data_IF_667261522417
#
_entry.id   IF_667261522417
#
_cell.length_a   1.000
_cell.length_b   1.000
_cell.length_c   1.000
_cell.angle_alpha   90.00
_cell.angle_beta   90.00
_cell.angle_gamma   90.00
#
_symmetry.space_group_name_H-M   'P 1'
#
loop_
_entity.id
_entity.type
_entity.pdbx_description
1 polymer ?
#
# COMPACT_ATOMS: atom_id res chain seq x y z
N UNK A 1 -25.92 29.78 -13.74
CA UNK A 1 -24.42 30.24 -13.67
C UNK A 1 -23.80 29.58 -12.34
N UNK A 2 -22.12 29.25 -13.13
CA UNK A 2 -21.84 28.36 -12.38
C UNK A 2 -20.85 29.27 -11.68
N UNK A 3 -21.18 29.17 -10.02
CA UNK A 3 -20.11 29.82 -9.48
C UNK A 3 -18.92 29.15 -9.11
N UNK A 4 -18.05 30.12 -10.06
CA UNK A 4 -16.45 30.08 -9.99
C UNK A 4 -15.86 30.14 -8.29
N UNK A 5 -15.18 28.93 -7.97
CA UNK A 5 -14.75 28.92 -6.51
C UNK A 5 -13.69 30.09 -6.93
N UNK A 6 -12.93 30.85 -5.97
CA UNK A 6 -11.59 31.59 -6.44
C UNK A 6 -10.26 30.75 -5.99
N UNK A 7 -9.76 30.57 -7.24
CA UNK A 7 -8.34 29.86 -6.90
C UNK A 7 -7.82 30.92 -5.65
N UNK A 8 -7.57 29.87 -4.76
CA UNK A 8 -6.62 31.06 -3.78
C UNK A 8 -5.21 30.57 -3.97
N UNK A 9 -4.32 31.49 -3.85
CA UNK A 9 -2.83 31.88 -3.36
C UNK A 9 -1.83 30.21 -3.72
N UNK A 10 -1.18 30.88 -4.41
CA UNK A 10 0.42 30.59 -4.59
C UNK A 10 0.65 29.45 -3.57
N UNK A 11 0.63 28.01 -4.17
CA UNK A 11 0.70 27.00 -3.22
C UNK A 11 2.18 27.47 -3.09
N UNK A 12 3.27 27.08 -2.11
CA UNK A 12 4.18 26.87 -1.31
C UNK A 12 5.11 26.24 -1.63
N UNK A 13 5.46 25.94 -2.66
CA UNK A 13 6.11 24.47 -3.24
C UNK A 13 7.61 23.50 -2.14
N UNK A 14 7.64 24.86 -1.65
CA UNK A 14 8.68 24.86 -0.03
C UNK A 14 8.34 24.07 0.95
N UNK A 15 6.91 24.07 1.04
CA UNK A 15 6.25 23.74 2.45
C UNK A 15 6.40 21.85 2.49
N UNK A 16 6.53 21.52 3.40
CA UNK A 16 6.51 19.79 3.29
C UNK A 16 5.25 19.34 3.61
N UNK A 17 4.59 20.19 3.59
CA UNK A 17 2.65 19.88 3.62
C UNK A 17 2.13 20.14 2.51
N UNK A 18 2.75 20.58 1.22
CA UNK A 18 2.35 20.94 -0.31
C UNK A 18 1.59 19.73 -0.61
N UNK A 19 0.57 19.36 -1.35
CA UNK A 19 -0.24 18.45 -2.18
C UNK A 19 0.66 17.89 -3.09
N UNK A 20 0.41 16.62 -3.12
CA UNK A 20 0.99 16.03 -4.52
C UNK A 20 -0.23 16.41 -5.24
N UNK A 21 0.41 16.55 -6.39
CA UNK A 21 -0.54 16.35 -7.91
C UNK A 21 -1.64 15.55 -8.33
N UNK A 22 -0.90 14.29 -8.03
CA UNK A 22 -1.66 13.10 -8.27
C UNK A 22 -2.07 12.26 -7.32
N UNK A 23 -1.16 12.26 -6.74
CA UNK A 23 -1.07 11.39 -5.47
C UNK A 23 -2.41 11.36 -4.15
N UNK A 24 -3.36 10.82 -4.29
CA UNK A 24 -4.14 11.61 -3.07
C UNK A 24 -4.01 10.42 -1.88
N UNK A 25 -4.93 11.09 -0.44
CA UNK A 25 -4.75 10.15 0.30
C UNK A 25 -3.38 10.42 0.94
N UNK A 26 -2.24 11.38 0.68
CA UNK A 26 -0.57 10.81 1.26
C UNK A 26 -0.68 11.98 2.32
N UNK A 27 0.10 11.00 3.49
CA UNK A 27 0.41 11.47 4.65
C UNK A 27 1.61 10.99 5.16
N UNK A 28 2.22 11.47 6.32
CA UNK A 28 3.21 11.08 6.77
C UNK A 28 2.09 10.74 8.64
N UNK A 29 2.31 9.41 8.83
CA UNK A 29 1.51 8.88 9.80
C UNK A 29 2.00 9.63 11.32
N UNK A 30 3.20 9.79 11.48
CA UNK A 30 3.59 9.71 12.67
C UNK A 30 3.10 11.89 13.26
N UNK A 31 3.65 12.60 12.01
CA UNK A 31 3.20 13.90 11.88
C UNK A 31 1.47 13.70 12.18
N UNK A 32 0.96 12.68 11.33
CA UNK A 32 -0.69 12.93 11.57
C UNK A 32 -1.15 12.57 13.23
N UNK A 33 -0.02 11.84 13.67
CA UNK A 33 -0.84 11.79 15.43
C UNK A 33 -0.37 12.56 16.06
N UNK A 34 1.17 12.70 15.89
CA UNK A 34 1.51 14.05 16.48
C UNK A 34 0.74 15.13 16.74
N UNK A 35 0.66 15.76 15.31
CA UNK A 35 -0.23 17.18 14.89
C UNK A 35 -1.80 16.66 15.94
N UNK A 36 -2.34 15.73 16.10
CA UNK A 36 -3.33 15.51 16.90
C UNK A 36 -3.55 15.36 18.30
N UNK A 37 -2.33 14.73 19.13
CA UNK A 37 -1.68 15.21 19.93
C UNK A 37 -1.65 16.33 20.69
N UNK A 38 -0.78 16.98 20.01
CA UNK A 38 -0.16 17.99 20.18
C UNK A 38 1.50 18.06 20.82
N UNK A 39 1.93 16.63 20.58
CA UNK A 39 3.52 16.71 21.21
C UNK A 39 3.99 15.40 20.42
N UNK A 40 5.57 15.43 20.49
CA UNK A 40 5.91 14.41 19.60
C UNK A 40 5.86 12.86 20.05
N UNK A 41 5.51 11.98 20.13
CA UNK A 41 4.99 10.77 20.18
C UNK A 41 5.96 9.69 19.34
N UNK A 42 5.90 10.03 18.26
CA UNK A 42 6.12 9.33 16.70
C UNK A 42 7.12 10.42 16.01
N UNK A 43 8.10 8.96 15.67
CA UNK A 43 9.03 9.98 14.74
C UNK A 43 8.29 10.00 13.32
N UNK A 44 8.49 11.18 12.82
CA UNK A 44 8.10 11.84 11.58
C UNK A 44 9.21 10.95 10.34
N UNK A 45 8.59 11.39 9.28
CA UNK A 45 9.45 10.64 7.91
C UNK A 45 9.80 9.02 8.09
N UNK A 46 9.18 8.30 8.88
CA UNK A 46 9.56 6.81 9.16
C UNK A 46 8.09 5.89 8.49
N UNK A 47 6.94 6.02 8.43
CA UNK A 47 5.95 5.53 7.40
C UNK A 47 4.57 6.60 7.06
N UNK A 48 5.07 6.70 5.72
CA UNK A 48 3.61 6.76 4.94
C UNK A 48 2.79 6.34 4.63
N UNK A 49 1.64 6.96 3.88
CA UNK A 49 0.65 6.16 3.87
C UNK A 49 -0.33 6.81 2.60
N UNK A 50 -0.70 6.21 1.63
CA UNK A 50 -1.36 6.92 0.09
C UNK A 50 -2.62 6.22 -0.27
N UNK A 51 -3.20 6.79 -1.12
CA UNK A 51 -3.61 5.83 -2.16
C UNK A 51 -2.80 5.32 -3.39
N UNK A 52 -3.10 4.70 -4.39
CA UNK A 52 -2.57 4.24 -4.97
C UNK A 52 -1.06 5.15 -6.12
N UNK A 53 -0.19 5.32 -5.86
CA UNK A 53 0.87 6.09 -6.83
C UNK A 53 1.08 5.94 -8.68
N UNK A 54 0.29 5.23 -8.95
CA UNK A 54 0.75 4.87 -10.44
C UNK A 54 0.30 6.21 -11.35
N UNK A 55 -0.33 7.01 -10.72
CA UNK A 55 -0.71 8.04 -12.04
C UNK A 55 0.26 9.05 -11.42
N UNK A 56 1.51 8.93 -10.78
CA UNK A 56 2.22 10.19 -10.04
C UNK A 56 2.93 11.33 -11.11
N UNK A 57 2.98 12.36 -10.92
CA UNK A 57 3.47 13.07 -11.93
C UNK A 57 5.06 13.25 -11.69
N UNK A 58 5.81 13.57 -12.76
CA UNK A 58 7.29 13.39 -12.24
C UNK A 58 7.68 14.16 -11.45
N UNK A 59 6.78 15.41 -11.01
CA UNK A 59 7.07 16.55 -9.55
C UNK A 59 6.87 15.27 -8.65
N UNK A 60 5.26 14.63 -8.37
CA UNK A 60 5.73 13.72 -7.41
C UNK A 60 6.45 12.96 -7.29
N UNK A 61 6.77 11.89 -7.90
CA UNK A 61 8.16 11.08 -8.26
C UNK A 61 9.11 11.29 -7.57
N UNK A 62 10.22 12.81 -7.87
CA UNK A 62 11.21 13.17 -7.74
C UNK A 62 10.73 14.32 -5.82
N UNK A 63 9.25 14.39 -5.53
CA UNK A 63 8.68 14.74 -4.01
C UNK A 63 9.25 13.11 -3.61
N UNK A 64 8.79 12.03 -3.87
CA UNK A 64 9.02 10.88 -3.29
C UNK A 64 10.15 10.46 -3.43
N UNK A 65 11.21 10.51 -4.33
CA UNK A 65 12.50 9.61 -4.03
C UNK A 65 13.69 11.19 -3.65
N UNK A 66 13.53 12.01 -3.66
CA UNK A 66 14.60 12.95 -3.69
C UNK A 66 14.36 14.16 -2.32
N UNK A 67 12.98 14.30 -2.03
CA UNK A 67 12.68 15.52 -0.76
C UNK A 67 12.15 14.30 0.35
N UNK A 68 10.94 12.94 0.25
CA UNK A 68 11.06 12.57 0.96
C UNK A 68 11.85 10.97 1.54
N UNK A 69 12.54 10.23 0.03
CA UNK A 69 13.66 9.67 0.23
C UNK A 69 13.11 8.57 0.60
N UNK A 70 11.57 8.15 0.06
CA UNK A 70 11.21 7.20 0.26
C UNK A 70 12.10 5.95 -0.15
N UNK A 71 12.29 4.84 0.80
CA UNK A 71 13.29 4.09 0.71
C UNK A 71 12.26 2.50 0.09
N UNK A 72 11.02 2.37 0.84
CA UNK A 72 10.55 0.96 0.76
C UNK A 72 9.04 1.39 0.05
N UNK A 73 8.15 1.17 -0.56
CA UNK A 73 7.19 0.97 -0.89
C UNK A 73 6.07 -0.35 -1.41
N UNK A 74 5.41 -0.98 0.08
CA UNK A 74 4.57 -1.64 -0.03
C UNK A 74 3.31 -1.49 -0.60
N UNK A 75 3.09 -2.16 -2.02
CA UNK A 75 1.59 -2.59 -2.61
C UNK A 75 0.45 -3.25 -1.82
N UNK A 76 0.02 -2.91 -1.76
CA UNK A 76 -1.30 -4.30 -0.79
C UNK A 76 -2.10 -4.32 -1.56
N UNK A 77 -2.36 -4.01 -3.17
CA UNK A 77 -3.43 -4.76 -3.94
C UNK A 77 -2.84 -5.55 -4.65
N UNK A 78 -4.04 -6.71 -4.94
CA UNK A 78 -4.63 -7.84 -5.97
C UNK A 78 -3.98 -8.16 -7.01
N UNK A 79 -3.43 -9.15 -7.56
CA UNK A 79 -3.20 -9.30 -8.96
C UNK A 79 -3.92 -9.02 -9.62
N UNK A 80 -5.90 -8.59 -9.14
CA UNK A 80 -6.48 -8.59 -10.36
C UNK A 80 -6.54 -6.85 -10.12
N UNK A 81 -6.13 -6.10 -9.19
CA UNK A 81 -6.14 -4.68 -9.40
C UNK A 81 -4.90 -4.13 -10.06
N UNK A 82 -4.06 -4.68 -9.76
CA UNK A 82 -2.50 -4.63 -10.90
C UNK A 82 -2.78 -4.66 -12.74
N UNK A 83 -3.60 -6.19 -12.44
CA UNK A 83 -3.83 -6.01 -14.10
C UNK A 83 -4.96 -5.27 -14.76
N UNK A 84 -5.96 -4.63 -14.00
CA UNK A 84 -7.21 -3.66 -14.24
C UNK A 84 -6.18 -2.52 -14.33
N UNK A 85 -5.27 -1.88 -13.59
CA UNK A 85 -4.13 -1.14 -13.65
C UNK A 85 -3.43 -0.95 -15.17
N UNK A 86 -2.80 -1.67 -15.12
CA UNK A 86 -2.23 -2.04 -16.64
C UNK A 86 -3.11 -1.90 -17.97
N UNK A 87 -4.08 -2.66 -17.60
CA UNK A 87 -5.27 -2.66 -19.20
C UNK A 87 -6.11 -1.05 -19.18
N UNK A 88 -6.24 -0.24 -18.06
CA UNK A 88 -6.36 1.06 -17.49
C UNK A 88 -5.47 1.54 -18.70
N UNK A 89 -4.33 1.77 -18.28
CA UNK A 89 -3.04 2.57 -18.86
C UNK A 89 -2.90 2.30 -20.28
N UNK A 90 -3.13 1.13 -20.79
CA UNK A 90 -3.26 0.55 -22.34
C UNK A 90 -3.97 1.40 -23.01
N UNK A 91 -5.47 1.13 -22.20
CA UNK A 91 -6.47 1.96 -23.12
C UNK A 91 -6.31 3.61 -23.24
N UNK A 92 -5.81 3.87 -22.18
CA UNK A 92 -5.55 5.52 -22.44
C UNK A 92 -4.32 5.65 -23.18
N UNK A 93 -3.08 5.07 -22.95
CA UNK A 93 -1.92 5.49 -24.38
C UNK A 93 -2.90 5.01 -25.29
N UNK A 94 -3.71 3.88 -25.74
CA UNK A 94 -4.38 3.63 -27.40
C UNK A 94 -5.24 5.15 -27.44
N UNK A 95 -6.18 5.07 -26.58
CA UNK A 95 -6.56 6.52 -27.14
C UNK A 95 -6.11 7.75 -26.86
N UNK A 96 -4.91 7.58 -26.50
CA UNK A 96 -4.16 9.27 -26.75
C UNK A 96 -3.34 9.09 -27.76
N UNK A 97 -2.62 7.81 -28.85
CA UNK A 97 -2.18 7.47 -30.21
C UNK A 97 -3.22 7.62 -31.35
N UNK A 98 -4.43 6.92 -30.81
CA UNK A 98 -5.35 7.44 -32.00
C UNK A 98 -5.43 8.73 -31.86
N UNK A 99 -5.87 9.78 -31.40
CA UNK A 99 -6.16 11.44 -31.31
C UNK A 99 -4.94 11.83 -31.96
N UNK A 100 -3.51 11.69 -31.60
CA UNK A 100 -2.18 11.67 -31.86
C UNK A 100 -2.44 11.46 -33.57
N UNK A 101 -2.96 10.28 -33.92
CA UNK A 101 -2.82 9.75 -35.39
C UNK A 101 -3.52 10.84 -35.89
N UNK A 102 -4.82 11.02 -35.81
CA UNK A 102 -6.08 11.57 -36.31
C UNK A 102 -5.54 13.53 -36.85
N UNK A 103 -4.51 14.18 -35.85
CA UNK A 103 -3.59 15.56 -35.75
C UNK A 103 -2.42 15.20 -36.28
N UNK A 104 -2.06 13.76 -36.52
CA UNK A 104 -0.69 14.03 -37.16
C UNK A 104 -0.50 12.88 -38.00
N UNK A 105 0.00 12.86 -39.38
CA UNK A 105 0.22 12.62 -40.77
C UNK A 105 1.47 11.34 -40.72
N UNK A 106 1.67 11.24 -39.32
CA UNK A 106 3.32 10.87 -39.11
C UNK A 106 2.99 9.24 -38.09
N UNK A 107 4.20 8.47 -39.01
CA UNK A 107 4.31 6.70 -38.11
C UNK A 107 5.07 7.28 -36.81
N UNK A 108 4.59 6.89 -35.87
CA UNK A 108 5.49 6.44 -34.49
C UNK A 108 5.60 4.82 -34.48
N UNK A 109 6.91 4.69 -34.50
CA UNK A 109 7.10 3.44 -33.98
C UNK A 109 7.23 3.85 -32.17
N UNK A 110 6.51 2.84 -31.53
CA UNK A 110 6.71 3.07 -30.20
C UNK A 110 7.59 1.47 -29.43
N UNK A 111 8.83 1.63 -29.46
CA UNK A 111 9.54 0.20 -29.16
C UNK A 111 9.63 0.85 -27.43
N UNK A 112 8.15 -0.05 -26.92
CA UNK A 112 8.21 -0.22 -25.31
C UNK A 112 7.80 -1.92 -24.77
N UNK A 113 8.85 -2.03 -24.11
CA UNK A 113 8.82 -3.28 -23.41
C UNK A 113 7.21 -3.83 -22.82
N UNK A 114 6.40 -4.01 -23.54
CA UNK A 114 5.24 -3.92 -22.94
C UNK A 114 5.39 -5.21 -21.15
N UNK A 115 5.37 -5.09 -20.11
CA UNK A 115 5.36 -6.22 -19.33
C UNK A 115 3.51 -6.03 -18.92
N UNK A 116 4.05 -6.79 -17.56
CA UNK A 116 2.56 -7.31 -16.47
C UNK A 116 2.24 -6.11 -15.72
N UNK A 117 3.51 -4.83 -15.24
CA UNK A 117 3.63 -4.13 -14.29
C UNK A 117 4.24 -2.40 -14.67
N UNK A 118 3.53 -2.55 -15.34
CA UNK A 118 4.03 -0.98 -17.02
C UNK A 118 2.75 0.06 -15.94
N UNK A 119 1.81 -0.19 -14.81
CA UNK A 119 1.41 0.79 -13.78
C UNK A 119 1.81 0.97 -12.65
N UNK A 120 2.84 -0.15 -12.28
CA UNK A 120 3.84 0.51 -11.13
C UNK A 120 4.50 2.01 -11.08
N UNK A 121 4.21 3.04 -10.39
CA UNK A 121 5.20 3.92 -10.05
C UNK A 121 6.99 3.61 -9.63
N UNK A 122 7.77 3.67 -10.61
CA UNK A 122 9.41 3.74 -10.89
C UNK A 122 9.97 4.75 -9.88
N UNK A 123 9.85 4.23 -8.43
CA UNK A 123 11.21 5.28 -7.63
C UNK A 123 12.49 4.77 -7.63
N UNK A 124 13.61 5.90 -8.35
CA UNK A 124 15.05 4.97 -8.20
C UNK A 124 15.38 4.91 -6.90
N UNK A 125 16.15 3.45 -6.40
CA UNK A 125 16.52 3.50 -5.40
C UNK A 125 15.55 2.85 -4.03
N UNK A 126 14.49 3.12 -4.89
CA UNK A 126 13.42 2.34 -3.40
C UNK A 126 12.89 0.55 -3.87
N UNK A 127 12.82 0.04 -2.69
CA UNK A 127 12.43 -1.48 -3.07
C UNK A 127 11.17 -1.30 -3.48
N UNK A 128 10.70 -2.24 -4.19
CA UNK A 128 9.06 -2.72 -4.15
C UNK A 128 8.45 -4.27 -3.96
N UNK A 129 7.74 -3.86 -2.73
CA UNK A 129 6.81 -4.90 -2.36
C UNK A 129 5.44 -5.35 -2.38
N UNK A 130 5.07 -5.96 -3.31
CA UNK A 130 3.99 -6.95 -3.78
C UNK A 130 3.41 -8.03 -2.88
N UNK A 131 2.70 -7.07 -2.03
CA UNK A 131 1.75 -7.91 -0.97
C UNK A 131 0.10 -8.14 -0.68
N UNK A 132 -0.22 -8.88 -1.54
CA UNK A 132 -1.81 -8.63 -1.90
C UNK A 132 -2.54 -9.22 -0.40
N UNK A 133 -2.72 -8.29 0.31
CA UNK A 133 -3.58 -8.83 1.42
C UNK A 133 -5.20 -9.21 1.43
N UNK A 134 -5.32 -9.45 -0.27
CA UNK A 134 -6.76 -9.37 -0.78
C UNK A 134 -6.74 -10.95 -1.63
N UNK A 135 -5.45 -11.30 -1.24
CA UNK A 135 -5.11 -12.91 -2.26
C UNK A 135 -5.88 -13.50 -1.87
N UNK A 136 -5.36 -14.85 -2.54
CA UNK A 136 -6.27 -15.96 -2.76
C UNK A 136 -6.55 -16.86 -1.25
N UNK A 137 -5.76 -16.43 -0.54
CA UNK A 137 -6.70 -17.34 0.86
C UNK A 137 -7.89 -16.32 1.53
N UNK A 138 -7.78 -15.15 1.22
CA UNK A 138 -8.68 -14.06 1.35
C UNK A 138 -9.94 -14.57 0.66
N UNK A 139 -9.76 -14.61 -0.80
CA UNK A 139 -10.30 -14.78 -1.78
C UNK A 139 -11.48 -16.34 -1.31
N UNK A 140 -10.91 -17.68 -1.42
CA UNK A 140 -11.13 -18.31 -0.73
C UNK A 140 -11.95 -18.53 0.06
N UNK A 141 -11.65 -17.19 1.41
CA UNK A 141 -12.59 -17.66 2.61
C UNK A 141 -13.76 -16.38 2.49
N UNK A 142 -13.66 -16.15 1.67
CA UNK A 142 -14.82 -15.59 0.81
C UNK A 142 -15.92 -16.53 -0.01
N UNK A 143 -15.29 -17.15 -0.17
CA UNK A 143 -16.10 -18.17 -1.33
C UNK A 143 -16.57 -19.25 0.10
N UNK A 144 -16.02 -19.64 0.82
CA UNK A 144 -16.83 -20.79 1.79
C UNK A 144 -17.60 -20.01 2.67
N UNK A 145 -17.91 -18.78 2.66
CA UNK A 145 -18.97 -17.64 3.73
C UNK A 145 -20.24 -17.80 3.34
N UNK A 146 -20.20 -18.40 1.08
CA UNK A 146 -21.37 -18.65 0.66
C UNK A 146 -22.19 -19.39 1.06
N UNK A 147 -23.51 -19.53 0.48
CA UNK A 147 -24.56 -20.96 0.81
C UNK A 147 -23.95 -21.49 -0.25
N UNK A 148 -24.51 -22.83 -0.45
CA UNK A 148 -24.14 -23.89 -1.14
C UNK A 148 -24.33 -23.77 -2.54
N UNK A 149 -25.69 -22.86 -2.47
CA UNK A 149 -26.20 -22.70 -3.87
C UNK A 149 -25.40 -21.83 -4.41
N UNK A 150 -25.22 -20.40 -3.80
CA UNK A 150 -24.56 -19.14 -4.21
C UNK A 150 -23.11 -19.52 -4.65
N UNK A 151 -22.37 -20.82 -4.00
CA UNK A 151 -21.34 -21.44 -4.19
C UNK A 151 -21.07 -22.02 -5.24
N UNK A 152 -21.80 -22.59 -5.39
CA UNK A 152 -22.17 -23.40 -7.06
C UNK A 152 -21.90 -22.70 -8.10
N UNK A 153 -23.16 -21.23 -7.97
CA UNK A 153 -23.64 -20.72 -8.64
C UNK A 153 -22.15 -19.64 -9.19
N UNK A 154 -21.42 -19.07 -8.12
CA UNK A 154 -20.11 -18.63 -8.59
C UNK A 154 -18.88 -19.19 -9.39
N UNK A 155 -19.30 -20.09 -8.45
CA UNK A 155 -18.34 -21.17 -9.99
C UNK A 155 -18.06 -21.72 -10.95
N UNK A 156 -19.51 -21.59 -11.68
CA UNK A 156 -20.13 -22.27 -12.49
C UNK A 156 -20.23 -20.74 -12.96
N UNK A 157 -20.15 -19.18 -12.85
CA UNK A 157 -20.00 -18.26 -13.20
C UNK A 157 -18.76 -17.81 -14.25
N UNK A 158 -17.53 -18.41 -12.91
CA UNK A 158 -16.37 -18.12 -12.93
C UNK A 158 -15.60 -19.12 -14.19
N UNK A 159 -16.38 -20.63 -14.05
CA UNK A 159 -15.75 -21.39 -15.32
C UNK A 159 -16.13 -21.28 -16.52
N UNK A 160 -17.76 -20.27 -16.96
CA UNK A 160 -17.91 -20.05 -17.91
C UNK A 160 -17.58 -18.69 -18.38
N UNK A 161 -16.84 -18.02 -17.82
CA UNK A 161 -16.25 -16.78 -18.27
C UNK A 161 -16.88 -15.53 -17.87
N UNK A 162 -17.80 -15.59 -16.86
CA UNK A 162 -18.64 -14.88 -16.29
C UNK A 162 -17.95 -14.06 -15.31
N UNK A 163 -16.97 -13.39 -15.26
CA UNK A 163 -16.21 -13.32 -13.89
C UNK A 163 -16.85 -11.82 -13.16
N UNK A 164 -17.32 -10.84 -14.03
CA UNK A 164 -18.11 -9.94 -13.62
C UNK A 164 -19.29 -10.54 -12.72
N UNK A 165 -20.01 -11.28 -13.35
CA UNK A 165 -21.21 -11.61 -12.59
C UNK A 165 -20.97 -12.73 -10.98
N UNK A 166 -19.81 -13.29 -11.15
CA UNK A 166 -19.44 -14.05 -9.93
C UNK A 166 -19.13 -13.23 -8.64
N UNK A 167 -18.40 -11.87 -9.17
CA UNK A 167 -17.83 -11.02 -8.26
C UNK A 167 -19.22 -10.65 -7.80
N UNK A 168 -20.60 -10.09 -8.82
CA UNK A 168 -21.60 -9.48 -8.05
C UNK A 168 -21.66 -9.76 -6.97
N UNK A 169 -22.27 -11.37 -7.35
CA UNK A 169 -22.78 -12.51 -6.46
C UNK A 169 -21.91 -12.34 -4.55
N UNK A 170 -20.69 -12.09 -4.65
CA UNK A 170 -19.47 -12.57 -3.95
C UNK A 170 -20.00 -10.97 -3.08
N UNK A 171 -19.93 -9.93 -3.29
CA UNK A 171 -19.90 -8.28 -3.51
C UNK A 171 -21.53 -8.53 -2.30
N UNK A 172 -22.55 -8.81 -2.92
CA UNK A 172 -24.23 -8.85 -2.35
C UNK A 172 -24.07 -9.83 -1.54
N UNK A 173 -23.76 -10.97 -1.44
CA UNK A 173 -24.09 -11.93 -0.50
C UNK A 173 -22.89 -12.40 0.72
N UNK A 174 -21.69 -11.68 0.58
CA UNK A 174 -21.03 -11.77 1.53
C UNK A 174 -20.51 -10.59 2.09
N UNK A 175 -19.49 -9.74 0.72
CA UNK A 175 -18.97 -8.40 1.39
C UNK A 175 -20.16 -8.04 1.83
N UNK A 176 -20.92 -6.95 1.30
CA UNK A 176 -22.09 -6.23 1.67
C UNK A 176 -22.56 -6.48 2.89
N UNK A 177 -22.71 -8.21 3.62
CA UNK A 177 -23.78 -7.98 5.03
C UNK A 177 -22.34 -7.83 5.90
N UNK A 178 -21.12 -8.01 5.36
CA UNK A 178 -19.96 -8.42 6.74
C UNK A 178 -19.68 -7.22 6.46
N UNK A 179 -19.79 -6.03 5.87
CA UNK A 179 -19.31 -4.48 5.83
C UNK A 179 -17.61 -4.48 5.96
N UNK A 180 -17.39 -3.06 6.06
CA UNK A 180 -15.89 -3.06 5.90
C UNK A 180 -15.10 -3.46 7.23
N UNK A 181 -15.53 -3.30 8.30
CA UNK A 181 -15.54 -3.80 9.71
C UNK A 181 -15.18 -5.39 9.42
N UNK A 182 -16.14 -6.00 9.19
CA UNK A 182 -16.06 -7.78 9.33
C UNK A 182 -14.96 -7.88 7.98
N UNK A 183 -15.26 -7.69 6.82
CA UNK A 183 -13.43 -7.40 6.28
C UNK A 183 -12.27 -7.36 6.53
N UNK A 184 -11.92 -6.60 7.09
CA UNK A 184 -10.98 -6.45 8.15
C UNK A 184 -10.42 -7.34 8.98
N UNK A 185 -11.86 -7.49 9.60
CA UNK A 185 -11.45 -9.01 10.85
C UNK A 185 -10.81 -10.26 9.34
N UNK A 186 -11.89 -10.50 9.02
CA UNK A 186 -11.54 -11.66 7.92
C UNK A 186 -10.29 -11.35 6.89
N UNK A 187 -9.75 -10.65 7.07
CA UNK A 187 -7.99 -9.97 6.62
C UNK A 187 -7.30 -10.78 7.21
N UNK A 188 -7.26 -9.84 8.45
CA UNK A 188 -6.45 -10.71 9.49
C UNK A 188 -6.50 -12.24 9.51
N UNK A 189 -7.50 -13.00 9.97
CA UNK A 189 -7.83 -14.15 9.91
C UNK A 189 -7.61 -14.76 8.45
N UNK A 190 -6.85 -14.47 7.52
CA UNK A 190 -6.93 -15.52 6.38
C UNK A 190 -5.40 -14.90 5.76
N UNK A 191 -5.04 -13.49 5.79
CA UNK A 191 -3.55 -13.30 5.31
C UNK A 191 -2.77 -13.47 6.20
N UNK A 192 -2.49 -14.23 7.00
CA UNK A 192 -1.41 -14.33 7.59
C UNK A 192 -0.24 -14.36 7.54
N UNK A 193 -0.01 -15.06 6.03
CA UNK A 193 1.51 -15.04 5.24
C UNK A 193 1.41 -13.90 4.55
N UNK A 194 0.80 -13.66 4.30
CA UNK A 194 1.01 -11.66 3.93
C UNK A 194 1.11 -10.83 5.17
N UNK A 195 0.81 -10.91 6.02
CA UNK A 195 1.14 -10.19 7.27
C UNK A 195 2.20 -10.39 7.91
N UNK A 196 2.65 -12.09 7.75
CA UNK A 196 4.13 -12.40 8.05
C UNK A 196 5.10 -11.84 7.85
N UNK A 197 5.37 -11.57 5.84
CA UNK A 197 6.31 -10.67 5.12
C UNK A 197 6.37 -9.18 5.53
N UNK A 198 4.96 -8.72 5.34
CA UNK A 198 4.46 -7.27 5.88
C UNK A 198 5.40 -6.70 6.91
N UNK A 199 5.22 -7.43 7.85
CA UNK A 199 5.48 -6.99 9.36
C UNK A 199 7.66 -7.66 9.21
N UNK A 200 8.27 -7.95 8.65
CA UNK A 200 9.51 -9.25 8.63
C UNK A 200 10.25 -7.45 7.70
N UNK A 201 9.19 -7.14 6.57
CA UNK A 201 9.89 -6.00 6.01
C UNK A 201 9.69 -4.85 6.97
N UNK A 202 8.85 -4.22 7.88
CA UNK A 202 9.09 -3.08 8.61
C UNK A 202 9.75 -3.42 9.93
N UNK A 203 10.13 -4.73 10.19
CA UNK A 203 11.24 -5.09 11.22
C UNK A 203 12.72 -5.29 10.51
N UNK A 204 12.65 -4.86 9.21
CA UNK A 204 14.26 -4.77 8.69
C UNK A 204 14.69 -3.22 8.67
N UNK A 205 15.92 -3.93 9.43
CA UNK A 205 17.15 -2.13 10.12
C UNK A 205 17.92 -2.16 8.85
N UNK A 206 18.32 -0.82 8.46
CA UNK A 206 19.64 -0.57 7.91
C UNK A 206 20.66 -0.93 8.80
N UNK A 207 21.37 -1.90 7.68
CA UNK A 207 22.84 -2.39 8.36
C UNK A 207 23.76 -1.78 8.78
N UNK A 208 23.68 -1.54 10.47
CA UNK A 208 25.16 -0.67 10.62
C UNK A 208 26.62 -1.04 9.80
N UNK A 209 26.96 -0.41 9.46
CA UNK A 209 28.49 -0.28 8.51
C UNK A 209 29.22 -1.29 10.00
N UNK A 210 29.52 -2.69 9.32
CA UNK A 210 30.40 -2.90 10.45
C UNK A 210 32.13 -2.24 9.65
N UNK A 211 32.46 -1.52 10.74
CA UNK A 211 33.86 -1.00 10.42
C UNK A 211 34.67 -2.54 11.03
N UNK A 212 35.26 -3.00 9.82
CA UNK A 212 36.40 -3.85 9.82
C UNK A 212 37.41 -3.11 9.37
N UNK A 213 37.98 -2.61 10.86
CA UNK A 213 39.77 -2.21 10.84
C UNK A 213 40.33 -3.19 10.47
N UNK A 214 40.77 -3.43 9.26
CA UNK A 214 41.94 -4.47 8.86
C UNK A 214 43.48 -3.79 8.20
N UNK A 215 44.06 -3.95 9.45
CA UNK A 215 45.41 -3.44 9.34
C UNK A 215 46.23 -4.44 8.58
N UNK A 216 47.28 -4.27 7.60
CA UNK A 216 47.49 -5.12 6.77
C UNK A 216 48.79 -5.80 7.61
N UNK A 217 49.44 -6.90 6.62
CA UNK A 217 50.71 -6.93 6.07
C UNK A 217 50.60 -7.43 5.18
N UNK A 218 52.41 -7.34 4.39
CA UNK A 218 53.21 -7.34 2.94
C UNK A 218 53.21 -8.70 3.82
N UNK A 219 53.39 -9.67 2.26
CA UNK A 219 54.06 -9.28 0.92
C UNK A 219 54.32 -11.03 0.50
N UNK A 220 54.80 -11.22 -0.83
CA UNK A 220 54.40 -12.14 -2.16
C UNK A 220 54.74 -13.70 -2.36
N UNK A 221 54.07 -13.50 -3.66
CA UNK A 221 54.25 -15.18 -4.32
C UNK A 221 53.65 -15.29 -5.32
N UNK A 222 53.55 -15.20 -6.71
CA UNK A 222 53.18 -15.73 -7.84
C UNK A 222 52.42 -16.93 -8.37
N UNK A 223 52.17 -16.87 -9.29
CA UNK A 223 51.90 -17.88 -10.42
C UNK A 223 50.47 -18.01 -11.06
N UNK A 224 50.33 -17.14 -11.91
CA UNK A 224 49.58 -18.08 -13.75
C UNK A 224 47.93 -17.92 -13.46
N UNK A 225 47.72 -17.72 -14.53
CA UNK A 225 46.75 -17.52 -15.50
C UNK A 225 45.17 -18.29 -15.35
N UNK A 226 43.74 -17.38 -15.40
CA UNK A 226 42.70 -17.85 -16.07
C UNK A 226 41.76 -17.15 -16.19
N UNK A 227 41.40 -16.43 -17.47
CA UNK A 227 40.41 -16.27 -18.20
C UNK A 227 38.96 -15.99 -17.73
N UNK A 228 38.32 -14.95 -16.64
CA UNK A 228 37.10 -14.32 -17.30
C UNK A 228 36.94 -13.05 -16.56
N UNK A 229 35.77 -12.36 -17.21
CA UNK A 229 35.40 -11.34 -16.81
C UNK A 229 34.40 -11.15 -15.70
N UNK A 230 34.64 -11.23 -14.53
CA UNK A 230 34.18 -11.35 -13.51
C UNK A 230 33.25 -9.96 -13.53
N UNK A 231 32.16 -9.69 -13.39
CA UNK A 231 31.57 -8.53 -13.52
C UNK A 231 30.99 -8.61 -11.77
N UNK A 232 31.90 -8.27 -11.03
CA UNK A 232 31.70 -7.70 -9.68
C UNK A 232 30.43 -7.25 -9.35
N UNK A 233 29.30 -7.83 -9.22
CA UNK A 233 27.83 -6.96 -8.78
C UNK A 233 28.31 -6.45 -7.83
N UNK A 234 27.94 -5.05 -8.16
CA UNK A 234 27.86 -3.93 -7.70
C UNK A 234 27.49 -4.09 -6.24
N UNK A 235 27.72 -4.28 -5.04
CA UNK A 235 27.77 -4.39 -4.07
C UNK A 235 26.25 -3.79 -3.54
N UNK A 236 25.25 -3.80 -3.65
CA UNK A 236 23.89 -3.19 -3.63
C UNK A 236 23.89 -3.01 -2.00
N UNK A 237 24.04 -1.87 -1.40
CA UNK A 237 24.40 -1.54 -0.34
C UNK A 237 23.19 -1.59 0.58
N UNK A 238 22.52 -2.66 1.64
CA UNK A 238 21.41 -3.00 2.26
C UNK A 238 20.63 -1.28 2.78
N UNK A 239 21.04 -0.37 2.57
CA UNK A 239 20.12 0.94 3.12
C UNK A 239 18.48 0.24 3.50
N UNK A 240 18.74 1.40 4.58
CA UNK A 240 17.21 1.09 5.58
C UNK A 240 16.10 1.03 5.01
N UNK A 241 15.13 0.28 5.44
CA UNK A 241 13.92 0.05 4.92
C UNK A 241 13.04 1.00 4.77
N UNK A 242 13.60 1.70 5.88
CA UNK A 242 12.71 3.57 6.10
C UNK A 242 13.43 4.18 5.52
N UNK A 243 12.54 5.66 5.02
CA UNK A 243 11.42 5.47 5.22
C UNK A 243 10.39 4.77 4.22
N UNK A 244 9.06 4.05 4.79
CA UNK A 244 8.36 3.70 4.25
C UNK A 244 6.95 4.24 3.78
N UNK A 245 6.68 3.65 2.26
CA UNK A 245 5.15 4.04 1.95
C UNK A 245 3.92 2.80 1.70
N UNK A 246 2.88 2.56 2.48
CA UNK A 246 2.62 1.56 2.01
C UNK A 246 1.00 2.46 1.53
N UNK A 247 0.14 1.48 0.48
CA UNK A 247 -0.77 1.93 -0.73
C UNK A 247 -1.48 0.91 -0.19
N UNK A 248 -2.66 1.10 -1.18
CA UNK A 248 -3.49 -0.02 -1.29
C UNK A 248 -4.06 0.94 -2.91
N UNK A 249 -5.49 0.45 -3.15
CA UNK A 249 -6.30 0.90 -4.56
C UNK A 249 -6.39 2.52 -3.82
N UNK A 250 -6.80 2.57 -2.53
CA UNK A 250 -7.00 4.36 -1.82
C UNK A 250 -6.70 4.92 -0.61
N UNK A 251 -5.71 3.88 -0.36
CA UNK A 251 -5.03 4.17 0.73
C UNK A 251 -5.56 3.97 2.09
N UNK A 252 -7.23 3.71 2.23
CA UNK A 252 -8.11 3.55 3.31
C UNK A 252 -8.41 2.43 4.24
N UNK A 253 -8.93 1.06 3.56
CA UNK A 253 -9.12 0.09 4.30
C UNK A 253 -8.00 -0.75 4.54
N UNK A 254 -7.39 -1.35 3.68
CA UNK A 254 -6.25 -2.06 3.77
C UNK A 254 -4.97 -1.59 4.26
N UNK A 255 -4.31 -0.50 4.18
CA UNK A 255 -3.89 0.38 4.22
C UNK A 255 -3.91 0.82 5.90
N UNK A 256 -5.01 1.05 5.96
CA UNK A 256 -5.17 1.89 7.32
C UNK A 256 -5.40 0.29 8.50
N UNK A 257 -5.96 -0.64 7.91
CA UNK A 257 -5.93 -1.84 8.69
C UNK A 257 -4.66 -2.11 9.15
N UNK A 258 -3.35 -1.91 8.47
CA UNK A 258 -1.87 -2.46 8.73
C UNK A 258 -1.29 -0.72 9.26
N UNK A 259 -1.65 0.71 8.97
CA UNK A 259 -1.05 1.55 9.64
C UNK A 259 -2.11 1.45 11.57
N UNK A 260 -3.07 1.20 11.16
CA UNK A 260 -3.62 0.44 12.76
C UNK A 260 -3.26 -0.44 13.92
N UNK A 261 -2.78 -1.38 12.86
CA UNK A 261 -1.57 -2.41 13.63
C UNK A 261 -0.18 -2.00 14.53
N UNK A 262 0.45 -1.50 13.62
CA UNK A 262 1.49 -0.12 13.81
C UNK A 262 1.27 0.45 15.05
N UNK A 263 0.50 1.13 14.62
CA UNK A 263 -0.03 2.42 16.01
C UNK A 263 -0.53 1.61 17.53
N UNK A 264 -1.34 0.56 17.26
CA UNK A 264 -1.89 -0.82 18.59
C UNK A 264 -0.13 -0.85 18.60
N UNK A 265 0.85 -1.41 18.38
CA UNK A 265 2.07 -1.36 19.10
C UNK A 265 2.99 -0.41 19.79
N UNK A 266 1.92 0.40 19.31
CA UNK A 266 2.09 1.84 20.54
C UNK A 266 1.49 2.72 21.39
N UNK A 267 0.36 1.63 21.52
CA UNK A 267 -0.87 2.03 21.93
C UNK A 267 -1.06 2.86 23.36
N UNK A 268 0.45 2.70 24.43
CA UNK A 268 0.92 3.11 25.13
C UNK A 268 0.99 4.86 25.45
N UNK A 269 1.42 5.31 24.55
CA UNK A 269 1.77 6.62 23.94
C UNK A 269 0.82 7.35 22.53
N UNK A 270 0.24 6.33 22.51
CA UNK A 270 -0.76 6.39 21.07
C UNK A 270 -2.14 6.28 21.58
N UNK A 271 -3.08 7.32 22.03
CA UNK A 271 -4.51 6.58 22.46
C UNK A 271 -5.39 6.20 21.26
N UNK A 272 -6.80 5.75 21.10
CA UNK A 272 -7.53 4.57 20.45
C UNK A 272 -8.13 6.06 19.49
N UNK A 273 -8.30 7.44 20.17
CA UNK A 273 -9.36 7.94 19.48
C UNK A 273 -7.82 9.11 18.68
N UNK A 274 -7.16 9.08 18.99
CA UNK A 274 -5.66 9.65 17.76
C UNK A 274 -5.31 9.05 16.49
N UNK A 275 -5.51 6.92 16.94
CA UNK A 275 -5.67 6.12 15.45
C UNK A 275 -6.89 6.54 14.81
N UNK A 276 -8.27 6.58 15.31
CA UNK A 276 -9.20 7.14 14.67
C UNK A 276 -9.44 8.20 13.92
N UNK A 277 -8.34 9.53 14.50
CA UNK A 277 -8.67 10.48 13.63
C UNK A 277 -7.53 10.31 12.55
N UNK A 278 -6.74 9.79 12.83
CA UNK A 278 -5.71 9.39 11.41
C UNK A 278 -6.30 8.32 10.90
N UNK A 279 -7.31 7.48 10.64
CA UNK A 279 -7.97 6.57 10.36
C UNK A 279 -9.14 7.37 9.32
N UNK A 280 -10.06 8.67 10.01
CA UNK A 280 -10.96 9.27 9.12
C UNK A 280 -10.74 10.29 8.49
N UNK A 281 -9.10 10.82 8.73
CA UNK A 281 -8.80 11.61 7.60
C UNK A 281 -8.66 11.35 5.92
N UNK A 282 -8.81 10.00 5.59
CA UNK A 282 -8.76 9.32 4.57
C UNK A 282 -10.46 10.15 3.58
N UNK A 283 -11.45 9.99 4.54
CA UNK A 283 -12.60 10.86 4.24
C UNK A 283 -12.66 12.27 3.22
N UNK A 284 -12.42 13.03 3.66
CA UNK A 284 -12.20 14.16 3.26
C UNK A 284 -10.59 14.50 2.10
N UNK A 285 -9.91 13.57 1.98
CA UNK A 285 -8.96 13.47 0.93
C UNK A 285 -9.39 12.69 -0.22
N UNK A 286 -10.60 11.43 0.23
CA UNK A 286 -10.55 10.75 -1.23
C UNK A 286 -12.45 11.51 -1.61
N UNK A 287 -12.74 13.16 -1.55
CA UNK A 287 -13.99 13.39 -1.85
C UNK A 287 -13.64 13.97 -3.49
N UNK A 288 -12.61 14.20 -4.08
CA UNK A 288 -12.51 13.91 -5.56
C UNK A 288 -12.73 13.28 -6.01
N UNK A 289 -12.51 11.90 -5.91
CA UNK A 289 -13.36 10.34 -6.20
C UNK A 289 -14.40 9.91 -6.07
N UNK A 290 -15.37 10.68 -5.11
CA UNK A 290 -16.33 9.90 -5.01
C UNK A 290 -17.07 9.40 -6.30
N UNK A 291 -17.52 9.82 -7.21
CA UNK A 291 -18.21 9.78 -8.42
C UNK A 291 -17.68 8.60 -9.31
N UNK A 292 -16.18 8.81 -9.15
CA UNK A 292 -15.64 7.37 -9.91
C UNK A 292 -15.84 6.01 -9.23
N UNK A 293 -15.80 6.16 -7.85
CA UNK A 293 -15.85 5.21 -7.18
C UNK A 293 -16.91 4.61 -6.54
N UNK A 294 -17.88 5.30 -6.61
CA UNK A 294 -19.29 5.57 -7.03
C UNK A 294 -19.76 4.27 -7.97
N UNK A 295 -19.45 4.09 -8.81
CA UNK A 295 -19.12 3.19 -10.18
C UNK A 295 -18.54 2.33 -9.80
N UNK A 296 -17.59 2.12 -9.63
CA UNK A 296 -16.98 0.74 -9.14
C UNK A 296 -17.43 -0.37 -8.01
N UNK A 297 -18.28 0.82 -6.30
CA UNK A 297 -18.85 0.25 -5.48
C UNK A 297 -20.06 -0.34 -6.45
N UNK A 298 -21.19 0.52 -7.01
CA UNK A 298 -22.07 -0.25 -7.84
C UNK A 298 -21.76 -1.47 -8.62
N UNK A 299 -20.75 -1.38 -9.40
CA UNK A 299 -20.40 -2.45 -10.04
C UNK A 299 -20.30 -3.64 -9.29
N UNK A 300 -19.79 -3.86 -8.01
CA UNK A 300 -19.47 -4.80 -6.92
C UNK A 300 -20.66 -5.50 -6.55
N UNK A 301 -21.95 -4.58 -6.94
CA UNK A 301 -22.98 -4.89 -5.91
C UNK A 301 -23.24 -4.23 -4.80
N UNK A 302 -22.07 -3.04 -4.00
CA UNK A 302 -22.16 -2.96 -2.92
C UNK A 302 -23.01 -1.79 -2.64
N UNK A 303 -23.01 -0.64 -1.59
CA UNK A 303 -23.75 -0.02 -1.12
C UNK A 303 -22.25 1.39 -0.69
N UNK A 304 -23.33 2.39 -0.66
CA UNK A 304 -22.34 3.93 -0.52
C UNK A 304 -21.23 3.97 0.77
N UNK A 305 -21.83 2.96 1.92
CA UNK A 305 -21.27 2.97 3.08
C UNK A 305 -19.71 2.47 3.03
N UNK A 306 -19.21 1.79 1.55
CA UNK A 306 -17.89 1.66 2.10
C UNK A 306 -17.32 2.75 0.58
N UNK A 307 -17.99 3.75 0.61
CA UNK A 307 -17.36 5.28 0.33
C UNK A 307 -16.73 5.95 1.50
N UNK A 308 -17.07 5.42 2.45
CA UNK A 308 -17.12 6.51 4.41
C UNK A 308 -15.90 5.11 4.98
N UNK A 309 -15.68 5.79 6.12
CA UNK A 309 -14.89 4.99 7.28
C UNK A 309 -15.51 4.59 8.33
N UNK A 310 -16.25 3.24 8.34
CA UNK A 310 -17.28 2.90 9.53
C UNK A 310 -16.57 3.59 10.94
N UNK A 311 -17.84 3.85 11.01
CA UNK A 311 -17.72 4.00 12.47
C UNK A 311 -17.37 2.76 13.42
N UNK A 312 -16.45 3.17 14.35
CA UNK A 312 -16.29 2.02 15.55
C UNK A 312 -15.08 0.98 14.62
N UNK A 313 -14.33 1.34 13.34
CA UNK A 313 -13.88 0.86 12.91
C UNK A 313 -12.43 0.03 13.58
N UNK A 314 -11.93 0.98 14.32
CA UNK A 314 -10.47 0.64 15.23
C UNK A 314 -11.05 0.02 16.71
N UNK A 315 -12.23 -0.02 17.10
CA UNK A 315 -12.50 -0.42 18.37
C UNK A 315 -12.58 -2.10 17.86
N UNK A 316 -13.59 -2.08 16.94
CA UNK A 316 -14.03 -3.59 16.57
C UNK A 316 -13.23 -4.26 16.10
N UNK A 317 -11.61 -3.91 15.13
CA UNK A 317 -10.80 -4.47 14.95
C UNK A 317 -9.62 -4.40 16.11
N UNK A 318 -9.45 -3.70 17.00
CA UNK A 318 -9.07 -4.34 18.08
C UNK A 318 -9.43 -5.15 19.29
N UNK A 319 -10.71 -4.87 19.22
CA UNK A 319 -11.59 -5.92 20.35
C UNK A 319 -11.57 -7.83 19.70
N UNK A 320 -11.67 -7.63 18.14
CA UNK A 320 -11.09 -9.15 17.89
C UNK A 320 -9.69 -9.64 17.64
N UNK A 321 -8.76 -8.75 17.95
CA UNK A 321 -7.11 -8.91 17.90
C UNK A 321 -7.66 -9.44 19.60
N UNK A 322 -7.87 -8.75 20.04
CA UNK A 322 -7.99 -8.87 22.10
C UNK A 322 -8.77 -10.26 22.28
N UNK A 323 -9.95 -10.64 21.87
CA UNK A 323 -10.69 -11.95 22.02
C UNK A 323 -10.31 -12.77 21.50
N UNK A 324 -10.02 -12.56 19.70
CA UNK A 324 -9.46 -13.97 19.53
C UNK A 324 -7.71 -14.35 19.56
N UNK A 325 -7.28 -13.23 19.78
CA UNK A 325 -5.41 -13.56 19.42
C UNK A 325 -4.91 -13.29 20.99
N UNK A 326 -5.25 -12.60 22.08
CA UNK A 326 -4.69 -11.67 23.30
C UNK A 326 -4.13 -10.31 22.98
N UNK A 327 -4.48 -9.45 21.62
CA UNK A 327 -3.82 -8.36 21.56
C UNK A 327 -3.52 -8.41 20.28
N UNK A 328 -2.70 -7.27 19.75
CA UNK A 328 -1.85 -7.03 18.50
C UNK A 328 -0.60 -7.74 18.45
N UNK A 329 0.06 -7.84 19.74
CA UNK A 329 1.34 -8.81 19.87
C UNK A 329 0.76 -10.41 19.90
N UNK A 330 -0.64 -10.71 20.68
CA UNK A 330 -0.49 -11.98 20.19
C UNK A 330 -0.92 -12.02 18.67
N UNK A 331 -1.60 -11.53 18.10
CA UNK A 331 -2.00 -11.98 16.55
C UNK A 331 -0.40 -11.87 15.96
N UNK A 332 0.48 -11.08 15.61
CA UNK A 332 1.60 -10.91 15.42
C UNK A 332 2.18 -12.11 15.42
N UNK A 333 2.38 -12.61 17.12
CA UNK A 333 3.42 -13.93 17.33
C UNK A 333 2.33 -15.28 16.32
N UNK A 334 1.25 -15.09 16.54
CA UNK A 334 0.30 -16.12 15.89
C UNK A 334 0.68 -16.63 13.99
N UNK A 335 0.87 -15.16 13.45
CA UNK A 335 1.18 -15.35 12.08
C UNK A 335 2.57 -15.45 12.02
N UNK A 336 3.79 -15.67 12.60
CA UNK A 336 4.80 -15.73 12.95
C UNK A 336 5.95 -14.68 13.03
N UNK A 337 5.50 -13.57 13.49
CA UNK A 337 6.06 -12.00 13.42
C UNK A 337 7.23 -12.52 14.91
N UNK A 338 8.14 -12.45 14.90
CA UNK A 338 9.17 -13.24 16.25
C UNK A 338 8.93 -11.43 17.39
N UNK A 339 9.48 -11.56 18.60
CA UNK A 339 8.79 -10.63 19.49
C UNK A 339 9.94 -9.51 18.70
N UNK A 340 11.38 -10.27 18.54
CA UNK A 340 12.67 -8.77 17.90
C UNK A 340 11.95 -8.40 16.62
N UNK A 341 11.40 -8.93 16.16
CA UNK A 341 10.77 -8.43 14.93
C UNK A 341 9.55 -7.10 15.63
N UNK A 342 8.57 -7.43 16.37
CA UNK A 342 7.85 -6.18 16.92
C UNK A 342 8.40 -5.28 17.95
N UNK A 343 9.50 -5.55 18.28
CA UNK A 343 10.49 -4.55 19.35
C UNK A 343 11.44 -3.51 18.03
N UNK A 344 11.72 -4.17 17.18
CA UNK A 344 11.97 -3.38 16.03
C UNK A 344 11.55 -2.91 15.37
N UNK A 345 10.22 -2.77 14.93
CA UNK A 345 9.13 -2.38 14.33
C UNK A 345 8.44 -0.82 15.66
N UNK A 346 8.11 -1.14 17.08
CA UNK A 346 8.11 -0.59 18.05
C UNK A 346 9.03 0.81 17.80
N UNK A 347 10.23 -0.12 18.14
CA UNK A 347 11.42 1.44 18.39
C UNK A 347 11.82 1.72 17.16
N UNK A 348 11.36 1.60 16.01
CA UNK A 348 11.05 1.66 14.34
C UNK A 348 10.43 3.36 14.32
N UNK A 349 9.09 3.46 15.54
CA UNK A 349 8.30 3.77 15.05
C UNK A 349 8.15 5.10 16.46
N UNK A 350 8.92 4.93 17.84
CA UNK A 350 8.76 6.09 18.73
C UNK A 350 9.70 7.12 18.85
N UNK A 351 9.32 8.08 19.19
CA UNK A 351 10.00 9.25 18.68
C UNK A 351 11.32 9.59 19.83
#
# INVERSE_FOLDING_TARGET
MKASHPRQSSIDLDSPDRPFDNIINFRDVGRSVNQWLGRRVLKEGVLYRSARPDDASERDKRRLSEELHIATVIDLRSSTEHQMATDKRRSENDAQLEKEKEDSSASITTDTSAGPDEHLVQLPGAQLHLISLTGKAFERTLLWKLDWWNFFKVLTLAASGYRPDAITIVGEQVMSPRGLIGLGQDTLDSSTVEMKALFHILASTPSSSSTTSSSAPTSPSTDEDNTTPETNPTQIRSESAYPILIHCTQGKDRTGLIVLLCLLLVADVVPEEAMAADYVRSEPELVAEVDERMKEIRKLGLSEEYTKCPAGFIGEIKRHLEESYGGVEGYLRYVGVTEEEVGRVRSGLLA
#
